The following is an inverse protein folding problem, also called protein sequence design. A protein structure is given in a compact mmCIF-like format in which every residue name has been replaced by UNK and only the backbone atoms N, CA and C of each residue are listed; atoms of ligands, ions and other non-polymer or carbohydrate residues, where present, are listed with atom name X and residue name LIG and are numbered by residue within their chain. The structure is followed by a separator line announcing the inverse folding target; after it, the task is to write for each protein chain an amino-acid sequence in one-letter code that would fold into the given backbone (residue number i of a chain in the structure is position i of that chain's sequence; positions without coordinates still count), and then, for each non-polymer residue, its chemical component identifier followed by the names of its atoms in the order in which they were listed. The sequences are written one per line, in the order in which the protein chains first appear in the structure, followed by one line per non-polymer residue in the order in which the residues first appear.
data_IF_302269722149
#
_entry.id   IF_302269722149
#
_cell.length_a   1.000
_cell.length_b   1.000
_cell.length_c   1.000
_cell.angle_alpha   90.00
_cell.angle_beta   90.00
_cell.angle_gamma   90.00
#
_symmetry.space_group_name_H-M   'P 1'
#
loop_
_entity.id
_entity.type
_entity.pdbx_description
1 polymer ?
#
# COMPACT_ATOMS: atom_id res chain seq x y z
N UNK A 1 8.81 -40.41 -5.20
CA UNK A 1 7.35 -40.56 -4.02
C UNK A 1 7.75 -39.28 -3.15
N UNK A 2 9.15 -38.75 -2.75
CA UNK A 2 9.40 -37.55 -1.50
C UNK A 2 9.01 -36.18 -2.29
N UNK A 3 9.43 -36.82 -3.78
CA UNK A 3 8.94 -35.73 -4.86
C UNK A 3 7.80 -35.20 -5.27
N UNK A 4 7.09 -35.65 -5.21
CA UNK A 4 5.55 -35.94 -5.48
C UNK A 4 4.80 -35.19 -4.03
N UNK A 5 5.43 -35.35 -2.70
CA UNK A 5 4.75 -35.04 -1.50
C UNK A 5 4.85 -33.65 -1.51
N UNK A 6 6.45 -33.46 -1.60
CA UNK A 6 6.73 -32.15 -1.72
C UNK A 6 5.97 -31.01 -2.58
N UNK A 7 6.46 -31.32 -3.80
CA UNK A 7 5.51 -30.63 -4.73
C UNK A 7 3.66 -30.04 -4.48
N UNK A 8 2.94 -31.13 -3.82
CA UNK A 8 2.20 -30.72 -3.27
C UNK A 8 2.07 -29.85 -2.19
N UNK A 9 2.85 -29.95 -1.33
CA UNK A 9 2.89 -29.09 -0.38
C UNK A 9 3.54 -27.75 -0.78
N UNK A 10 4.57 -27.57 -1.35
CA UNK A 10 4.65 -25.98 -1.92
C UNK A 10 3.67 -25.74 -2.88
N UNK A 11 2.56 -26.47 -3.42
CA UNK A 11 1.46 -25.56 -4.25
C UNK A 11 0.56 -25.26 -3.44
N UNK A 12 0.42 -25.81 -2.45
CA UNK A 12 -0.96 -25.30 -1.23
C UNK A 12 -0.33 -24.50 -0.53
N UNK A 13 1.13 -23.93 -0.35
CA UNK A 13 2.08 -22.66 0.85
C UNK A 13 1.86 -21.71 -0.42
N UNK A 14 1.80 -21.93 -2.16
CA UNK A 14 2.02 -21.00 -3.03
C UNK A 14 0.39 -20.07 -3.10
N UNK A 15 -0.90 -21.20 -3.05
CA UNK A 15 -1.82 -21.10 -2.55
C UNK A 15 -2.54 -20.11 -1.70
N UNK A 16 -1.53 -20.27 -0.55
CA UNK A 16 -1.56 -19.62 0.83
C UNK A 16 -1.03 -18.18 0.57
N UNK A 17 -0.23 -18.37 0.18
CA UNK A 17 0.50 -17.37 -0.14
C UNK A 17 0.12 -16.29 -1.11
N UNK A 18 -0.52 -16.29 -2.17
CA UNK A 18 -1.16 -15.73 -3.55
C UNK A 18 -2.31 -14.81 -3.02
N UNK A 19 -3.18 -15.98 -2.05
CA UNK A 19 -4.33 -15.09 -1.69
C UNK A 19 -4.02 -14.34 -0.86
N UNK A 20 -2.96 -14.29 0.31
CA UNK A 20 -3.00 -13.37 0.84
C UNK A 20 -2.35 -12.11 0.46
N UNK A 21 -1.18 -12.43 -0.62
CA UNK A 21 -1.04 -11.33 -1.10
C UNK A 21 -1.68 -10.53 -2.01
N UNK A 22 -2.68 -11.51 -2.62
CA UNK A 22 -4.04 -10.62 -3.56
C UNK A 22 -4.73 -9.65 -2.85
N UNK A 23 -4.84 -10.09 -1.13
CA UNK A 23 -5.80 -9.49 -0.06
C UNK A 23 -4.82 -8.01 0.17
N UNK A 24 -3.34 -8.80 0.31
CA UNK A 24 -2.32 -7.13 0.70
C UNK A 24 -2.60 -6.32 -0.13
N UNK A 25 -2.81 -7.11 -1.17
CA UNK A 25 -2.64 -5.63 -2.92
C UNK A 25 -3.85 -4.85 -2.67
N UNK A 26 -4.92 -5.62 -2.58
CA UNK A 26 -6.22 -5.04 -2.57
C UNK A 26 -6.25 -3.82 -1.10
N UNK A 27 -5.90 -4.52 -0.10
CA UNK A 27 -6.10 -3.14 0.84
C UNK A 27 -5.04 -1.70 0.47
N UNK A 28 -3.97 -2.28 -0.01
CA UNK A 28 -3.00 -0.86 -0.48
C UNK A 28 -3.66 -0.59 -1.30
N UNK A 29 -4.38 -0.75 -2.28
CA UNK A 29 -4.80 -0.04 -3.74
C UNK A 29 -6.24 0.47 -3.08
N UNK A 30 -6.89 -0.17 -2.07
CA UNK A 30 -8.06 0.63 -0.93
C UNK A 30 -7.62 1.98 -0.74
N UNK A 31 -6.75 1.68 0.18
CA UNK A 31 -6.09 2.92 0.41
C UNK A 31 -5.58 4.12 -0.17
N UNK A 32 -4.57 3.67 -1.04
CA UNK A 32 -4.35 4.82 -1.91
C UNK A 32 -5.32 5.30 -2.72
N UNK A 33 -6.57 4.67 -2.80
CA UNK A 33 -7.62 5.33 -3.80
C UNK A 33 -8.69 6.58 -2.75
N UNK A 34 -8.75 5.92 -1.12
CA UNK A 34 -8.72 6.46 -0.23
C UNK A 34 -8.30 7.94 0.01
N UNK A 35 -6.70 8.14 0.08
CA UNK A 35 -5.72 8.86 0.04
C UNK A 35 -6.09 9.63 -1.51
N UNK A 36 -6.43 9.24 -2.12
CA UNK A 36 -6.56 10.29 -3.55
C UNK A 36 -7.47 11.10 -3.80
N UNK A 37 -8.71 10.30 -3.19
CA UNK A 37 -9.92 10.91 -3.11
C UNK A 37 -10.26 12.00 -1.78
N UNK A 38 -9.04 11.97 -0.57
CA UNK A 38 -8.87 12.84 0.27
C UNK A 38 -8.55 14.04 -0.46
N UNK A 39 -7.42 13.66 -1.38
CA UNK A 39 -6.60 14.83 -1.73
C UNK A 39 -7.25 15.61 -2.68
N UNK A 40 -8.46 15.28 -3.14
CA UNK A 40 -9.55 15.95 -4.50
C UNK A 40 -10.39 16.44 -3.61
N UNK A 41 -10.27 16.49 -2.29
CA UNK A 41 -11.23 17.11 -1.46
C UNK A 41 -11.29 18.21 -0.74
N UNK A 42 -9.71 18.05 -0.36
CA UNK A 42 -9.00 19.23 -0.90
C UNK A 42 -8.72 19.37 1.07
N UNK A 43 -9.04 18.16 1.90
CA UNK A 43 -9.34 18.91 3.56
C UNK A 43 -8.33 18.54 4.22
N UNK A 44 -7.18 19.55 4.67
CA UNK A 44 -6.30 19.12 5.29
C UNK A 44 -6.14 18.38 6.57
N UNK A 45 -7.07 18.62 7.38
CA UNK A 45 -7.17 17.95 8.59
C UNK A 45 -7.06 16.28 8.47
N UNK A 46 -8.20 15.87 7.31
CA UNK A 46 -8.49 14.21 6.96
C UNK A 46 -7.29 13.85 6.17
N UNK A 47 -6.79 14.98 5.50
CA UNK A 47 -5.56 14.82 4.29
C UNK A 47 -3.90 14.25 5.47
N UNK A 48 -3.62 14.55 6.45
CA UNK A 48 -2.84 14.34 7.60
C UNK A 48 -3.10 12.95 8.00
N UNK A 49 -4.09 12.62 8.41
CA UNK A 49 -4.06 11.34 9.10
C UNK A 49 -4.78 9.86 7.64
N UNK A 50 -5.20 10.72 6.55
CA UNK A 50 -5.25 9.36 5.76
C UNK A 50 -3.70 9.38 5.09
N UNK A 51 -2.94 10.59 5.28
CA UNK A 51 -1.63 10.13 4.66
C UNK A 51 -0.37 9.27 5.35
N UNK A 52 -1.06 9.27 6.65
CA UNK A 52 -0.06 8.51 8.10
C UNK A 52 -0.20 7.20 8.13
N UNK A 53 -2.01 6.87 7.74
CA UNK A 53 -2.54 5.60 7.74
C UNK A 53 -1.89 5.02 6.45
N UNK A 54 -1.81 5.75 4.87
CA UNK A 54 -1.02 4.98 3.38
C UNK A 54 0.33 4.74 4.06
N UNK A 55 1.00 6.33 4.32
CA UNK A 55 2.28 5.74 4.82
C UNK A 55 2.29 3.84 5.48
N UNK A 56 1.71 3.82 6.52
CA UNK A 56 1.67 2.58 7.40
C UNK A 56 1.67 1.46 6.96
N UNK A 57 0.68 1.62 5.92
CA UNK A 57 0.22 0.22 4.93
C UNK A 57 1.41 -0.08 4.19
N UNK A 58 1.96 0.94 3.45
CA UNK A 58 2.88 1.15 2.74
C UNK A 58 4.10 0.04 3.23
N UNK A 59 4.40 0.65 4.40
CA UNK A 59 5.34 0.05 5.14
C UNK A 59 5.07 -1.50 5.48
N UNK A 60 4.30 -1.97 5.97
CA UNK A 60 3.82 -3.11 6.09
C UNK A 60 3.99 -3.84 4.41
N UNK A 61 3.70 -3.73 3.58
CA UNK A 61 3.61 -4.03 2.29
C UNK A 61 5.05 -4.28 1.94
N UNK A 62 5.64 -3.69 2.48
CA UNK A 62 7.16 -3.69 2.01
C UNK A 62 7.67 -4.40 3.13
N UNK A 63 7.19 -5.06 4.39
CA UNK A 63 7.58 -6.23 5.27
C UNK A 63 6.89 -7.14 4.65
N UNK A 64 5.93 -7.18 4.27
CA UNK A 64 5.02 -8.69 3.96
C UNK A 64 5.50 -8.71 2.49
N UNK A 65 6.41 -8.26 2.10
CA UNK A 65 6.96 -8.75 0.18
C UNK A 65 6.19 -8.37 -0.43
N UNK A 66 4.76 -7.69 -0.20
CA UNK A 66 3.97 -7.44 -1.33
C UNK A 66 4.17 -6.37 -2.22
N UNK A 67 4.91 -5.38 -1.60
CA UNK A 67 5.41 -4.16 -2.84
C UNK A 67 7.36 -4.03 -2.39
N UNK A 68 8.07 -4.08 -3.52
CA UNK A 68 9.21 -3.52 -3.57
C UNK A 68 9.68 -2.49 -2.44
N UNK A 69 10.60 -1.88 -1.93
CA UNK A 69 11.51 -1.12 -1.49
C UNK A 69 11.20 0.57 -2.17
N UNK A 70 12.01 0.32 -3.10
CA UNK A 70 11.94 1.49 -4.13
C UNK A 70 10.43 1.80 -4.38
N UNK A 71 9.78 1.00 -4.83
CA UNK A 71 8.09 1.29 -5.25
C UNK A 71 8.06 2.13 -3.91
N UNK A 72 7.64 1.28 -2.93
CA UNK A 72 7.13 2.43 -1.70
C UNK A 72 7.74 3.43 -1.63
N UNK A 73 8.83 4.09 -1.69
CA UNK A 73 9.60 4.70 -1.64
C UNK A 73 9.05 5.99 -2.54
N UNK A 74 9.24 5.53 -3.73
CA UNK A 74 8.26 6.40 -4.87
C UNK A 74 7.03 6.92 -4.75
N UNK A 75 5.86 5.96 -4.11
CA UNK A 75 4.91 6.27 -3.73
C UNK A 75 4.67 7.31 -2.51
N UNK A 76 5.94 7.29 -1.57
CA UNK A 76 5.72 7.90 -0.40
C UNK A 76 5.82 9.70 -0.75
N UNK A 77 7.20 9.55 -1.57
CA UNK A 77 7.45 10.86 -2.54
C UNK A 77 6.69 11.68 -3.21
N UNK A 78 5.95 10.75 -4.32
CA UNK A 78 4.44 11.55 -4.82
C UNK A 78 3.48 11.83 -3.98
N UNK A 79 3.02 11.14 -3.16
CA UNK A 79 1.67 10.88 -2.05
C UNK A 79 2.47 12.29 -1.53
N UNK A 80 3.31 12.19 -0.68
CA UNK A 80 3.94 14.01 0.23
C UNK A 80 3.62 15.22 -0.68
N UNK A 81 4.79 14.95 -1.82
CA UNK A 81 4.13 16.30 -2.48
C UNK A 81 2.78 16.83 -2.84
N UNK A 82 2.00 15.65 -3.33
CA UNK A 82 1.02 16.22 -3.32
C UNK A 82 -0.21 16.83 -2.26
N UNK A 83 0.14 15.85 -1.39
CA UNK A 83 -0.56 16.09 0.15
C UNK A 83 -0.24 17.82 0.26
N UNK A 84 1.44 18.34 0.61
CA UNK A 84 1.68 19.25 0.75
C UNK A 84 1.20 20.29 -0.42
N UNK A 85 1.02 19.77 -1.53
CA UNK A 85 0.50 21.19 -2.79
C UNK A 85 -0.85 21.34 -2.20
N UNK A 86 -1.67 20.17 -1.63
CA UNK A 86 -2.66 21.07 -0.90
C UNK A 86 -2.83 21.60 -0.10
N UNK A 87 -1.89 21.71 0.92
CA UNK A 87 -1.84 22.32 2.74
C UNK A 87 -1.54 23.61 1.64
N UNK A 88 -0.50 23.79 1.14
CA UNK A 88 -0.04 24.85 0.99
C UNK A 88 -1.11 26.34 -0.22
N UNK A 89 -1.58 25.51 -1.17
CA UNK A 89 -3.28 25.77 -1.74
C UNK A 89 -4.08 26.10 -0.46
N UNK A 90 -4.32 25.61 0.82
CA UNK A 90 -5.26 26.14 1.49
C UNK A 90 -4.34 26.92 2.79
N UNK A 91 -3.37 27.38 2.48
CA UNK A 91 -2.41 28.15 3.55
C UNK A 91 -2.57 29.45 2.61
N UNK A 92 -1.99 29.45 1.97
CA UNK A 92 -2.44 30.77 0.67
C UNK A 92 -3.44 30.76 -0.02
#
# INVERSE_FOLDING_TARGET
MANHVSSLKRARQTEAKTAVNRANKSKLRGTLRSLREAIAKGDAQTLGAAYSATVSVLDKSVQKGVLHKNTASRYKSRLNARVKAVATKKAA
#
